data_IF_554781801587
#
_entry.id   IF_554781801587
#
_cell.length_a   1.000
_cell.length_b   1.000
_cell.length_c   1.000
_cell.angle_alpha   90.00
_cell.angle_beta   90.00
_cell.angle_gamma   90.00
#
_symmetry.space_group_name_H-M   'P 1'
#
loop_
_entity.id
_entity.type
_entity.pdbx_description
1 polymer ?
#
# COMPACT_ATOMS: atom_id res chain seq x y z
N UNK A 1 0.71 17.80 7.77
CA UNK A 1 -0.26 18.96 7.90
C UNK A 1 -1.64 18.55 8.59
N UNK A 2 -1.83 16.73 8.04
CA UNK A 2 -2.83 16.33 8.78
C UNK A 2 -2.84 15.73 10.09
N UNK A 3 -1.90 15.65 10.71
CA UNK A 3 -1.29 15.31 12.18
C UNK A 3 -2.07 16.65 13.06
N UNK A 4 -1.48 17.74 12.70
CA UNK A 4 -1.70 18.68 13.72
C UNK A 4 -3.63 18.93 13.69
N UNK A 5 -3.97 18.26 12.18
CA UNK A 5 -5.44 18.99 12.14
C UNK A 5 -6.12 17.50 13.33
N UNK A 6 -6.19 16.30 13.05
CA UNK A 6 -6.29 15.12 13.83
C UNK A 6 -6.17 15.37 15.12
N UNK A 7 -5.28 15.79 15.39
CA UNK A 7 -5.14 16.27 17.15
C UNK A 7 -5.96 17.79 17.26
N UNK A 8 -6.60 18.52 16.84
CA UNK A 8 -7.46 19.17 17.14
C UNK A 8 -8.86 18.43 18.06
N UNK A 9 -8.56 19.32 19.09
CA UNK A 9 -10.21 18.62 20.55
C UNK A 9 -11.23 18.44 19.76
N UNK A 10 -11.70 19.51 19.06
CA UNK A 10 -13.21 19.28 18.46
C UNK A 10 -13.28 18.41 17.45
N UNK A 11 -11.89 18.24 16.40
CA UNK A 11 -12.03 16.83 15.59
C UNK A 11 -12.20 15.46 16.22
N UNK A 12 -11.14 15.64 17.20
CA UNK A 12 -11.27 14.02 18.00
C UNK A 12 -12.53 13.97 18.57
N UNK A 13 -13.33 15.04 18.77
CA UNK A 13 -14.91 14.77 19.91
C UNK A 13 -16.04 14.32 18.44
N UNK A 14 -15.67 14.86 17.15
CA UNK A 14 -16.32 14.71 16.26
C UNK A 14 -16.26 12.81 15.77
N UNK A 15 -14.99 12.82 15.28
CA UNK A 15 -14.87 11.01 15.20
C UNK A 15 -15.03 10.05 16.70
N UNK A 16 -15.40 10.62 17.68
CA UNK A 16 -15.45 10.11 18.99
C UNK A 16 -17.12 9.50 19.16
N UNK A 17 -17.53 10.28 18.51
CA UNK A 17 -19.48 10.47 18.40
C UNK A 17 -19.46 9.18 16.85
N UNK A 18 -18.36 9.00 16.26
CA UNK A 18 -18.63 8.13 15.08
C UNK A 18 -18.07 6.98 15.38
N UNK A 19 -17.20 6.34 16.95
CA UNK A 19 -16.55 5.47 16.72
C UNK A 19 -15.37 5.07 17.12
N UNK A 20 -14.33 6.35 16.99
CA UNK A 20 -13.36 6.17 17.00
C UNK A 20 -13.00 6.16 18.58
N UNK A 21 -12.46 5.68 18.95
CA UNK A 21 -11.92 5.21 20.43
C UNK A 21 -11.19 6.77 20.78
N UNK A 22 -11.54 7.83 22.06
CA UNK A 22 -11.00 8.52 22.33
C UNK A 22 -9.84 8.41 22.79
N UNK A 23 -8.83 8.73 22.42
CA UNK A 23 -7.17 8.53 22.95
C UNK A 23 -7.11 9.74 23.83
N UNK A 24 -7.11 10.53 25.12
CA UNK A 24 -6.86 11.31 25.90
C UNK A 24 -4.92 10.98 25.75
N UNK A 25 -4.77 9.54 26.15
CA UNK A 25 -3.44 8.96 26.87
C UNK A 25 -2.77 8.91 25.07
N UNK A 26 -2.64 9.42 24.18
CA UNK A 26 -2.33 9.15 22.93
C UNK A 26 -2.35 10.30 21.98
N UNK A 27 -1.40 11.31 21.84
CA UNK A 27 -1.25 11.96 20.44
C UNK A 27 -1.56 11.05 19.18
N UNK A 28 -2.45 11.97 18.15
CA UNK A 28 -2.46 10.95 16.63
C UNK A 28 -1.36 10.94 16.31
N UNK A 29 -0.53 10.63 15.12
CA UNK A 29 1.16 10.18 14.30
C UNK A 29 0.46 9.79 13.29
N UNK A 30 1.10 9.82 12.40
CA UNK A 30 0.80 9.21 10.76
C UNK A 30 1.94 8.18 10.73
N UNK A 31 2.28 7.45 11.41
CA UNK A 31 3.74 6.12 11.57
C UNK A 31 3.88 5.78 12.72
N UNK A 32 3.57 5.00 13.45
CA UNK A 32 4.25 4.75 14.85
C UNK A 32 5.44 4.04 14.44
N UNK A 33 6.87 4.29 15.25
CA UNK A 33 7.40 3.89 15.09
C UNK A 33 8.18 2.68 15.80
N UNK A 34 7.80 2.32 16.66
CA UNK A 34 7.35 0.80 17.46
C UNK A 34 7.10 0.18 16.70
N UNK A 35 5.69 0.38 15.66
CA UNK A 35 5.63 -1.06 14.77
C UNK A 35 6.64 -1.12 13.79
N UNK A 36 7.04 0.17 12.99
CA UNK A 36 7.99 0.03 12.11
C UNK A 36 9.16 -0.91 12.21
N UNK A 37 9.25 -0.33 13.52
CA UNK A 37 11.02 -1.21 14.04
C UNK A 37 10.39 -2.89 14.23
N UNK A 38 9.43 -2.99 14.57
CA UNK A 38 9.21 -4.57 14.88
C UNK A 38 9.19 -5.24 14.07
N UNK A 39 8.54 -4.84 13.00
CA UNK A 39 8.07 -4.92 10.96
C UNK A 39 8.88 -4.90 10.14
N UNK A 40 10.08 -3.88 10.55
CA UNK A 40 11.03 -3.72 9.76
C UNK A 40 11.65 -5.21 8.52
N UNK A 41 11.62 -6.03 9.60
CA UNK A 41 12.54 -7.08 9.05
C UNK A 41 11.66 -8.03 8.29
N UNK A 42 9.98 -7.49 8.07
CA UNK A 42 9.38 -8.09 6.98
C UNK A 42 9.10 -7.40 5.67
N UNK A 43 9.88 -6.02 5.82
CA UNK A 43 9.88 -5.75 4.60
C UNK A 43 10.32 -6.91 3.04
N UNK A 44 11.72 -7.56 3.52
CA UNK A 44 12.53 -8.19 2.65
C UNK A 44 11.63 -9.44 2.22
N UNK A 45 10.75 -9.49 2.98
CA UNK A 45 9.66 -10.85 2.95
C UNK A 45 8.97 -10.89 1.88
N UNK A 46 9.28 -11.95 0.40
CA UNK A 46 8.50 -11.53 -0.98
C UNK A 46 7.43 -11.98 -0.86
N UNK A 47 6.05 -11.40 -1.04
CA UNK A 47 4.89 -11.70 -1.55
C UNK A 47 4.32 -12.22 -2.33
N UNK A 48 5.68 -12.10 -3.27
CA UNK A 48 5.71 -12.48 -5.02
C UNK A 48 4.54 -13.89 -5.64
N UNK A 49 4.55 -14.82 -4.09
CA UNK A 49 3.63 -16.32 -4.70
C UNK A 49 2.19 -15.54 -4.23
N UNK A 50 1.96 -15.26 -2.80
CA UNK A 50 0.33 -14.92 -2.53
C UNK A 50 -0.43 -14.15 -3.98
N UNK A 51 0.43 -13.00 -4.51
CA UNK A 51 -0.19 -12.50 -6.03
C UNK A 51 -0.32 -13.68 -6.83
N UNK A 52 0.57 -14.66 -7.40
CA UNK A 52 0.48 -15.40 -8.47
C UNK A 52 -1.05 -16.21 -8.00
N UNK A 53 -1.50 -16.86 -6.49
CA UNK A 53 -2.28 -17.01 -6.14
C UNK A 53 -3.80 -16.46 -6.25
N UNK A 54 -3.69 -14.82 -6.20
CA UNK A 54 -4.90 -14.43 -6.04
C UNK A 54 -4.87 -13.62 -7.84
N UNK A 55 -4.02 -13.85 -8.42
CA UNK A 55 -4.44 -13.62 -9.82
C UNK A 55 -5.11 -14.97 -10.75
N UNK A 56 -4.57 -16.23 -9.80
CA UNK A 56 -5.57 -17.49 -10.24
C UNK A 56 -7.10 -17.08 -9.84
N UNK A 57 -7.52 -16.25 -8.60
CA UNK A 57 -8.89 -16.51 -8.64
C UNK A 57 -9.92 -15.23 -8.64
N UNK A 58 -9.12 -14.21 -8.96
CA UNK A 58 -9.66 -12.73 -9.40
C UNK A 58 -8.79 -11.59 -9.98
N UNK A 59 -9.10 -10.89 -10.55
CA UNK A 59 -8.59 -9.74 -11.45
C UNK A 59 -7.58 -9.01 -10.20
N UNK A 60 -6.69 -8.57 -10.27
CA UNK A 60 -6.01 -7.75 -9.60
C UNK A 60 -5.36 -6.04 -10.42
N UNK A 61 -5.76 -5.64 -10.13
CA UNK A 61 -5.30 -4.07 -10.03
C UNK A 61 -3.68 -3.57 -9.74
N UNK A 62 -2.78 -3.45 -10.65
CA UNK A 62 -1.68 -2.69 -10.00
C UNK A 62 -1.59 -1.19 -10.46
N UNK A 63 -1.13 -0.49 -9.59
CA UNK A 63 -1.42 1.07 -10.27
C UNK A 63 -0.05 1.51 -9.10
N UNK A 64 0.52 1.98 -9.87
CA UNK A 64 1.48 3.38 -9.21
C UNK A 64 2.02 4.77 -9.65
N UNK A 65 2.82 5.66 -9.20
CA UNK A 65 2.89 7.29 -9.48
C UNK A 65 3.94 7.15 -10.13
N UNK A 66 3.69 7.78 -11.68
CA UNK A 66 5.02 7.32 -12.40
C UNK A 66 6.75 8.83 -11.90
N UNK A 67 6.30 9.24 -11.13
CA UNK A 67 7.42 10.27 -10.37
C UNK A 67 7.68 9.82 -8.49
N UNK A 68 7.04 8.01 -7.98
CA UNK A 68 7.63 7.44 -7.00
C UNK A 68 9.02 7.12 -6.96
N UNK A 69 9.62 7.59 -6.60
CA UNK A 69 11.36 7.12 -6.39
C UNK A 69 11.58 5.89 -5.54
N UNK A 70 10.75 5.94 -4.50
CA UNK A 70 10.25 4.64 -3.38
C UNK A 70 10.38 3.28 -3.85
N UNK A 71 8.98 3.39 -4.32
CA UNK A 71 8.15 2.47 -5.42
C UNK A 71 7.91 2.50 -6.91
N UNK A 72 9.21 2.73 -7.50
CA UNK A 72 9.01 3.44 -9.16
C UNK A 72 8.66 2.51 -10.01
N UNK A 73 8.42 2.88 -11.14
CA UNK A 73 7.72 2.17 -12.21
C UNK A 73 8.84 0.98 -12.62
N UNK A 74 10.25 1.68 -12.53
CA UNK A 74 11.38 0.61 -13.31
C UNK A 74 11.18 -0.43 -12.15
N UNK A 75 11.04 -0.33 -10.94
CA UNK A 75 10.91 -2.10 -10.00
C UNK A 75 9.67 -2.74 -9.78
N UNK A 76 8.91 -1.91 -10.29
CA UNK A 76 7.59 -2.44 -10.53
C UNK A 76 6.97 -3.23 -11.98
N UNK A 77 7.92 -2.47 -13.13
CA UNK A 77 7.48 -2.99 -14.49
C UNK A 77 8.60 -4.44 -14.66
N UNK A 78 9.99 -4.51 -14.11
CA UNK A 78 10.67 -5.43 -13.86
C UNK A 78 10.14 -6.38 -12.85
N UNK A 79 9.61 -6.32 -11.66
CA UNK A 79 8.67 -7.42 -10.80
C UNK A 79 7.40 -8.32 -11.78
N UNK A 80 6.49 -7.32 -12.38
CA UNK A 80 5.60 -7.65 -12.87
C UNK A 80 5.99 -8.75 -13.69
N UNK A 81 7.00 -8.02 -14.64
CA UNK A 81 7.82 -9.02 -15.84
C UNK A 81 8.27 -10.15 -15.39
N UNK A 82 8.51 -10.50 -14.26
CA UNK A 82 9.31 -11.29 -13.43
C UNK A 82 7.80 -12.33 -12.95
N UNK A 83 7.00 -11.87 -12.78
CA UNK A 83 5.32 -12.90 -12.49
C UNK A 83 5.47 -14.00 -13.05
N UNK A 84 5.41 -15.41 -12.79
CA UNK A 84 4.89 -16.37 -13.37
C UNK A 84 3.70 -16.84 -13.44
N UNK A 85 2.68 -16.60 -13.85
CA UNK A 85 1.09 -16.65 -14.17
C UNK A 85 0.74 -17.33 -15.06
N UNK A 86 -0.68 -17.66 -15.38
CA UNK A 86 -1.20 -18.22 -16.30
C UNK A 86 -1.29 -17.61 -17.43
N UNK A 87 -1.56 -16.32 -17.27
CA UNK A 87 -2.03 -15.20 -17.98
C UNK A 87 -0.56 -13.82 -18.42
N UNK A 88 0.47 -14.43 -17.77
CA UNK A 88 1.65 -13.24 -18.09
C UNK A 88 1.94 -13.45 -19.95
N UNK A 89 1.92 -14.15 -20.24
CA UNK A 89 2.07 -14.29 -22.16
C UNK A 89 1.21 -12.85 -22.78
N UNK A 90 -0.41 -13.44 -22.28
CA UNK A 90 -1.58 -12.25 -22.84
C UNK A 90 -1.35 -11.09 -22.44
N UNK A 91 -1.06 -10.74 -20.65
CA UNK A 91 -0.70 -9.51 -20.49
C UNK A 91 0.53 -8.66 -21.24
N UNK A 92 1.97 -9.68 -21.13
CA UNK A 92 2.89 -8.61 -21.64
C UNK A 92 2.50 -8.42 -23.33
N UNK A 93 1.98 -8.81 -24.15
CA UNK A 93 1.31 -9.18 -25.41
C UNK A 93 0.46 -8.01 -25.61
N UNK A 94 -0.14 -7.31 -24.63
CA UNK A 94 -1.55 -6.79 -24.29
C UNK A 94 -0.99 -5.11 -24.63
N UNK A 95 -1.76 -4.65 -25.98
CA UNK A 95 -1.24 -3.28 -26.53
C UNK A 95 -1.18 -2.13 -24.97
N UNK A 96 -0.22 -1.67 -24.75
CA UNK A 96 -0.08 -0.44 -23.96
C UNK A 96 -1.11 0.97 -24.09
N UNK A 97 -2.22 1.36 -23.73
CA UNK A 97 -2.70 2.54 -23.99
C UNK A 97 -1.77 3.82 -22.95
N UNK A 98 -1.00 4.53 -24.28
CA UNK A 98 -0.63 5.49 -23.72
C UNK A 98 -2.00 6.60 -22.80
N UNK A 99 -2.11 7.11 -22.01
CA UNK A 99 -3.25 8.15 -21.97
C UNK A 99 -2.54 9.43 -21.78
#
# INVERSE_FOLDING_TARGET
MADAYLNQHHVRQMLAAKGVPPTEERVWESCDKEVDNVLGHDVMKSVKSLVIDLLSYKPVLLYQGQWDAECGVGSNDAWIGALQWSGHGGFTAAPRRSG
#
